data_IF_448798401868
#
_entry.id   IF_448798401868
#
_cell.length_a   1.000
_cell.length_b   1.000
_cell.length_c   1.000
_cell.angle_alpha   90.00
_cell.angle_beta   90.00
_cell.angle_gamma   90.00
#
_symmetry.space_group_name_H-M   'P 1'
#
loop_
_entity.id
_entity.type
_entity.pdbx_description
1 polymer ?
#
# COMPACT_ATOMS: atom_id res chain seq x y z
N UNK A 1 -36.20 49.46 -41.37
CA UNK A 1 -35.11 48.50 -41.53
C UNK A 1 -34.15 48.42 -40.38
N UNK A 2 -33.55 49.34 -39.82
CA UNK A 2 -32.27 49.09 -38.76
C UNK A 2 -32.66 48.51 -37.23
N UNK A 3 -34.10 48.57 -36.95
CA UNK A 3 -34.67 48.01 -35.94
C UNK A 3 -35.26 46.37 -36.20
N UNK A 4 -35.35 46.10 -37.40
CA UNK A 4 -35.92 44.56 -37.79
C UNK A 4 -33.95 43.62 -37.68
N UNK A 5 -33.22 44.70 -38.35
CA UNK A 5 -31.55 44.21 -38.16
C UNK A 5 -31.04 43.96 -37.22
N UNK A 6 -31.62 44.70 -35.77
CA UNK A 6 -30.92 44.50 -34.37
C UNK A 6 -31.77 43.40 -34.00
N UNK A 7 -33.00 43.18 -34.13
CA UNK A 7 -33.54 42.09 -33.53
C UNK A 7 -32.93 40.53 -34.24
N UNK A 8 -32.94 40.68 -35.28
CA UNK A 8 -32.16 39.39 -36.08
C UNK A 8 -31.13 39.06 -35.20
N UNK A 9 -29.97 40.07 -35.35
CA UNK A 9 -28.84 39.97 -34.49
C UNK A 9 -28.93 39.46 -33.56
N UNK A 10 -29.95 40.13 -32.55
CA UNK A 10 -29.79 39.46 -30.80
C UNK A 10 -30.54 38.12 -30.89
N UNK A 11 -31.61 37.50 -31.86
CA UNK A 11 -31.91 36.31 -32.01
C UNK A 11 -30.51 34.75 -32.71
N UNK A 12 -29.62 35.67 -33.23
CA UNK A 12 -28.54 35.15 -34.30
C UNK A 12 -27.43 34.35 -32.64
N UNK A 13 -27.75 35.71 -31.77
CA UNK A 13 -26.74 35.58 -30.65
C UNK A 13 -27.00 34.67 -29.48
N UNK A 14 -28.76 34.16 -29.05
CA UNK A 14 -28.95 33.61 -27.96
C UNK A 14 -29.25 32.05 -29.06
N UNK A 15 -28.44 31.82 -29.95
CA UNK A 15 -28.49 30.49 -30.55
C UNK A 15 -26.92 30.49 -30.41
N UNK A 16 -25.90 31.06 -30.61
CA UNK A 16 -24.46 30.42 -29.96
C UNK A 16 -24.16 30.24 -28.69
N UNK A 17 -25.30 30.66 -28.04
CA UNK A 17 -24.88 30.13 -26.02
C UNK A 17 -25.33 29.01 -25.99
N UNK A 18 -25.90 27.66 -26.33
CA UNK A 18 -26.60 26.71 -26.30
C UNK A 18 -26.31 25.66 -26.82
N UNK A 19 -25.03 25.65 -26.68
CA UNK A 19 -24.21 24.42 -27.27
C UNK A 19 -22.67 23.85 -26.04
N UNK A 20 -23.00 24.04 -25.32
CA UNK A 20 -22.12 22.96 -23.80
C UNK A 20 -22.59 21.82 -24.26
N UNK A 21 -21.95 21.28 -25.39
CA UNK A 21 -21.72 19.37 -25.24
C UNK A 21 -21.41 19.12 -23.84
N UNK A 22 -21.68 19.10 -23.39
CA UNK A 22 -21.16 18.11 -22.07
C UNK A 22 -20.33 17.31 -22.72
N UNK A 23 -19.15 17.20 -22.83
CA UNK A 23 -18.69 15.96 -23.20
C UNK A 23 -18.53 15.03 -22.59
N UNK A 24 -19.58 14.35 -22.89
CA UNK A 24 -19.61 12.74 -22.21
C UNK A 24 -19.13 11.99 -22.39
N UNK A 25 -17.65 12.12 -21.08
CA UNK A 25 -16.47 11.33 -20.49
C UNK A 25 -17.40 9.44 -20.78
N UNK A 26 -16.82 8.90 -21.91
CA UNK A 26 -17.70 7.66 -22.23
C UNK A 26 -17.81 7.25 -20.48
N UNK A 27 -18.56 6.41 -20.39
CA UNK A 27 -18.94 6.04 -19.30
C UNK A 27 -17.74 4.45 -18.97
N UNK A 28 -16.41 4.95 -18.67
CA UNK A 28 -15.40 3.64 -18.84
C UNK A 28 -16.41 2.47 -18.45
N UNK A 29 -15.55 1.32 -19.34
CA UNK A 29 -16.21 0.46 -18.95
C UNK A 29 -16.06 -0.22 -17.69
N UNK A 30 -14.49 -0.19 -17.06
CA UNK A 30 -14.39 -0.33 -15.43
C UNK A 30 -15.49 0.21 -14.63
N UNK A 31 -16.32 1.63 -14.82
CA UNK A 31 -17.42 2.37 -13.89
C UNK A 31 -18.44 1.72 -14.20
N UNK A 32 -18.69 1.03 -15.40
CA UNK A 32 -19.65 0.52 -15.65
C UNK A 32 -19.94 -1.08 -14.60
N UNK A 33 -18.86 -1.92 -15.09
CA UNK A 33 -18.26 -3.14 -14.59
C UNK A 33 -18.59 -3.41 -12.76
N UNK A 34 -17.96 -1.90 -12.32
CA UNK A 34 -17.71 -1.78 -11.25
C UNK A 34 -19.05 -1.71 -10.13
N UNK A 35 -20.10 -0.93 -11.02
CA UNK A 35 -21.41 -0.75 -10.81
C UNK A 35 -21.97 -1.91 -10.60
N UNK A 36 -21.96 -2.83 -11.64
CA UNK A 36 -22.94 -4.16 -12.19
C UNK A 36 -22.46 -4.98 -11.02
N UNK A 37 -20.91 -5.15 -10.38
CA UNK A 37 -20.34 -5.85 -9.59
C UNK A 37 -21.00 -5.88 -8.14
N UNK A 38 -20.87 -4.17 -7.58
CA UNK A 38 -21.34 -3.72 -6.84
C UNK A 38 -23.10 -3.88 -6.44
N UNK A 39 -23.57 -4.03 -7.64
CA UNK A 39 -25.51 -4.52 -7.07
C UNK A 39 -25.29 -5.52 -7.61
N UNK A 40 -24.83 -6.67 -7.53
CA UNK A 40 -24.69 -8.09 -7.58
C UNK A 40 -23.91 -8.32 -6.13
N UNK A 41 -23.09 -7.96 -5.29
CA UNK A 41 -22.66 -8.14 -3.81
C UNK A 41 -23.69 -7.44 -2.63
N UNK A 42 -24.57 -6.14 -3.73
CA UNK A 42 -25.67 -6.00 -2.57
C UNK A 42 -27.04 -7.27 -2.64
N UNK A 43 -27.36 -7.93 -3.89
CA UNK A 43 -28.06 -8.30 -4.01
C UNK A 43 -27.77 -9.66 -3.64
N UNK A 44 -26.65 -10.27 -3.35
CA UNK A 44 -25.93 -11.48 -2.55
C UNK A 44 -25.72 -10.93 -1.04
N UNK A 45 -25.71 -10.16 -0.64
CA UNK A 45 -25.44 -10.12 0.53
C UNK A 45 -26.97 -9.73 1.20
N UNK A 46 -28.21 -9.09 0.05
CA UNK A 46 -29.02 -9.09 0.64
C UNK A 46 -30.15 -10.21 0.94
N UNK A 47 -29.57 -12.08 -0.25
CA UNK A 47 -30.07 -12.84 -0.56
C UNK A 47 -29.41 -13.75 0.96
N UNK A 48 -27.94 -13.49 1.58
CA UNK A 48 -27.25 -14.46 1.79
C UNK A 48 -26.80 -13.77 3.75
N UNK A 49 -26.78 -12.29 3.82
CA UNK A 49 -26.55 -11.46 4.95
C UNK A 49 -24.70 -11.53 4.69
N UNK A 50 -24.61 -10.23 5.67
CA UNK A 50 -22.97 -10.32 5.57
C UNK A 50 -22.63 -11.50 6.93
N UNK A 51 -21.14 -11.77 6.82
CA UNK A 51 -20.81 -12.98 8.14
C UNK A 51 -21.33 -11.81 9.56
N UNK A 52 -21.76 -12.31 10.50
CA UNK A 52 -21.77 -11.78 11.90
C UNK A 52 -20.62 -11.60 12.63
N UNK A 53 -20.18 -10.77 12.20
CA UNK A 53 -18.41 -10.34 13.21
C UNK A 53 -19.38 -9.75 14.29
N UNK A 54 -19.29 -10.24 15.19
CA UNK A 54 -19.20 -9.75 16.79
C UNK A 54 -18.28 -9.48 17.57
N UNK A 55 -17.02 -10.39 17.92
CA UNK A 55 -16.07 -10.10 18.24
C UNK A 55 -14.80 -9.46 17.64
N UNK A 56 -14.84 -9.49 16.56
CA UNK A 56 -13.51 -9.32 15.99
C UNK A 56 -11.46 -9.31 16.41
N UNK A 57 -12.35 -10.50 16.62
CA UNK A 57 -11.02 -11.26 17.13
C UNK A 57 -9.69 -11.61 16.46
N UNK A 58 -10.02 -11.41 15.13
CA UNK A 58 -8.84 -10.99 14.16
C UNK A 58 -8.20 -9.65 14.17
N UNK A 59 -9.50 -8.46 14.14
CA UNK A 59 -8.50 -7.47 14.81
C UNK A 59 -8.40 -7.03 16.32
N UNK A 60 -7.87 -7.67 17.21
CA UNK A 60 -7.75 -7.41 18.28
C UNK A 60 -6.70 -8.26 18.64
N UNK A 61 -6.25 -9.52 17.76
CA UNK A 61 -5.19 -10.48 17.45
C UNK A 61 -4.15 -9.39 17.10
N UNK A 62 -4.51 -8.64 15.54
CA UNK A 62 -3.50 -7.73 15.05
C UNK A 62 -3.03 -6.64 16.26
N UNK A 63 -4.42 -6.02 16.54
CA UNK A 63 -3.50 -5.06 17.43
C UNK A 63 -2.88 -5.70 18.58
N UNK A 64 -2.58 -6.64 18.90
CA UNK A 64 -1.95 -6.88 20.33
C UNK A 64 -0.22 -7.48 19.69
N UNK A 65 -0.46 -8.25 18.12
CA UNK A 65 0.25 -7.96 17.68
C UNK A 65 1.56 -6.66 17.32
N UNK A 66 0.74 -6.06 16.67
CA UNK A 66 1.48 -4.80 16.57
C UNK A 66 1.67 -3.90 17.77
N UNK A 67 1.20 -3.81 18.72
CA UNK A 67 1.62 -3.50 20.33
C UNK A 67 2.82 -4.34 20.80
N UNK A 68 2.93 -5.73 21.07
CA UNK A 68 4.40 -6.28 20.79
C UNK A 68 5.24 -6.15 20.42
N UNK A 69 5.22 -6.12 19.54
CA UNK A 69 6.11 -6.01 18.30
C UNK A 69 7.07 -4.59 18.28
N UNK A 70 6.45 -3.88 18.78
CA UNK A 70 6.62 -1.77 19.11
C UNK A 70 7.41 -2.04 21.23
N UNK A 71 7.86 -2.95 21.49
CA UNK A 71 8.57 -3.03 22.60
C UNK A 71 10.06 -3.20 22.40
N UNK A 72 10.36 -1.71 22.95
CA UNK A 72 11.73 -1.91 23.24
C UNK A 72 12.82 -2.93 23.32
N UNK A 73 12.18 -3.48 24.54
CA UNK A 73 13.22 -4.55 25.29
C UNK A 73 12.79 -6.08 24.42
N UNK A 74 11.99 -6.16 23.15
CA UNK A 74 11.77 -7.48 22.50
C UNK A 74 12.89 -7.88 22.39
N UNK A 75 13.38 -9.27 23.06
CA UNK A 75 14.37 -10.13 22.75
C UNK A 75 13.89 -11.56 21.93
N UNK A 76 14.97 -11.98 20.60
CA UNK A 76 13.92 -12.61 19.69
C UNK A 76 15.34 -13.72 19.68
N UNK A 77 14.92 -15.01 19.25
CA UNK A 77 16.28 -15.93 18.45
C UNK A 77 15.84 -16.64 17.10
N UNK A 78 16.78 -16.01 16.22
CA UNK A 78 16.52 -16.16 14.59
C UNK A 78 17.62 -18.07 14.90
N UNK A 79 16.47 -18.61 13.92
CA UNK A 79 17.40 -19.78 13.02
C UNK A 79 17.45 -19.73 11.57
N UNK A 80 18.11 -20.75 10.91
CA UNK A 80 17.89 -21.15 10.02
C UNK A 80 17.43 -22.57 9.73
N UNK A 81 16.80 -23.19 8.89
CA UNK A 81 16.05 -24.35 8.59
C UNK A 81 17.32 -24.76 7.45
N UNK A 82 17.62 -25.99 7.72
CA UNK A 82 18.67 -26.47 6.40
C UNK A 82 17.84 -27.71 5.62
N UNK A 83 18.42 -28.36 5.10
CA UNK A 83 17.52 -29.15 3.84
C UNK A 83 17.26 -29.98 4.17
N UNK A 84 17.08 -30.70 5.94
CA UNK A 84 16.52 -31.72 6.21
C UNK A 84 15.31 -31.45 7.26
N UNK A 85 15.31 -29.95 7.15
CA UNK A 85 14.27 -29.38 8.01
C UNK A 85 14.74 -29.00 9.33
N UNK A 86 15.58 -29.03 10.23
CA UNK A 86 16.01 -28.78 11.55
C UNK A 86 16.95 -27.46 11.41
N UNK A 87 16.50 -26.92 12.84
CA UNK A 87 16.27 -25.53 13.27
C UNK A 87 17.91 -25.53 13.41
N UNK A 88 18.95 -24.63 12.80
CA UNK A 88 20.29 -23.87 13.07
C UNK A 88 20.06 -22.88 14.09
N UNK A 89 20.16 -22.76 15.33
CA UNK A 89 20.27 -21.24 15.98
C UNK A 89 21.47 -20.13 15.32
N UNK A 90 21.08 -19.06 14.82
CA UNK A 90 21.98 -18.19 14.90
C UNK A 90 22.72 -17.06 15.76
N UNK A 91 21.67 -16.73 16.55
CA UNK A 91 21.74 -15.94 17.70
C UNK A 91 20.49 -15.36 17.92
N UNK A 92 21.11 -14.29 19.19
CA UNK A 92 19.88 -13.38 19.70
C UNK A 92 19.53 -11.84 19.11
N UNK A 93 18.76 -11.87 18.69
CA UNK A 93 18.70 -10.41 17.45
C UNK A 93 17.21 -9.30 18.91
N UNK A 94 17.05 -8.09 18.74
CA UNK A 94 16.25 -7.36 18.80
C UNK A 94 15.37 -7.40 17.70
N UNK A 95 14.15 -7.27 18.13
CA UNK A 95 12.61 -7.11 17.74
C UNK A 95 12.46 -8.41 16.39
N UNK A 96 11.50 -8.58 15.95
CA UNK A 96 11.45 -9.44 14.10
C UNK A 96 12.43 -8.60 13.41
N UNK A 97 13.22 -9.52 12.41
CA UNK A 97 13.24 -8.91 10.71
C UNK A 97 12.66 -8.15 10.30
N UNK A 98 13.60 -7.04 9.09
CA UNK A 98 12.71 -5.98 8.43
C UNK A 98 13.27 -6.80 7.09
N UNK A 99 12.24 -7.36 6.28
CA UNK A 99 13.01 -7.42 5.15
C UNK A 99 13.07 -6.31 4.31
N UNK A 100 13.95 -6.82 3.48
CA UNK A 100 14.48 -6.04 2.51
C UNK A 100 14.22 -4.54 1.57
N UNK A 101 13.04 -5.45 1.19
CA UNK A 101 11.54 -4.34 0.83
C UNK A 101 11.06 -3.49 0.87
N UNK A 102 11.13 -3.38 2.61
CA UNK A 102 11.09 -2.57 3.94
C UNK A 102 11.44 -0.77 3.25
N UNK A 103 10.49 0.36 3.31
CA UNK A 103 10.76 1.19 2.87
C UNK A 103 10.67 2.36 4.05
N UNK A 104 11.27 3.40 4.36
CA UNK A 104 11.45 3.95 5.49
C UNK A 104 9.92 4.87 5.09
N UNK A 105 10.16 5.43 4.01
CA UNK A 105 9.43 6.51 3.31
C UNK A 105 8.32 5.79 2.53
N UNK A 106 7.79 6.88 2.26
CA UNK A 106 6.22 6.53 1.09
C UNK A 106 6.58 5.84 0.42
N UNK A 107 6.98 4.68 -0.79
CA UNK A 107 7.03 4.35 -2.16
C UNK A 107 6.37 4.92 -3.28
N UNK A 108 5.33 5.57 -3.04
CA UNK A 108 5.14 6.22 -4.25
C UNK A 108 4.68 7.45 -3.77
N UNK A 109 4.87 8.49 -5.04
CA UNK A 109 4.09 9.72 -4.82
C UNK A 109 3.04 9.99 -6.37
N UNK A 110 2.65 10.68 -6.00
CA UNK A 110 1.15 11.01 -6.86
C UNK A 110 1.64 12.45 -7.61
N UNK A 111 2.13 12.37 -8.86
CA UNK A 111 2.52 13.17 -9.88
C UNK A 111 1.59 13.57 -10.99
N UNK A 112 1.77 14.86 -12.12
CA UNK A 112 1.39 14.93 -12.99
C UNK A 112 2.05 14.34 -14.18
N UNK A 113 1.85 14.51 -15.38
CA UNK A 113 2.14 14.20 -16.83
C UNK A 113 3.67 14.60 -16.92
N UNK A 114 4.27 15.44 -16.02
CA UNK A 114 5.36 16.34 -16.37
C UNK A 114 5.88 15.53 -15.16
N UNK A 115 5.95 15.05 -14.31
CA UNK A 115 6.30 14.50 -12.90
C UNK A 115 6.82 15.76 -11.82
N UNK A 116 5.73 16.92 -11.99
CA UNK A 116 5.57 17.77 -10.63
C UNK A 116 4.31 17.16 -9.91
N UNK A 117 4.92 17.34 -8.67
CA UNK A 117 3.60 17.19 -7.44
C UNK A 117 2.16 18.07 -7.96
N UNK A 118 1.34 16.71 -7.63
CA UNK A 118 -0.27 17.13 -7.64
C UNK A 118 -0.98 17.62 -6.47
N UNK A 119 -0.79 19.28 -6.72
CA UNK A 119 -1.51 20.25 -5.42
C UNK A 119 -3.23 20.43 -6.05
N UNK A 120 -3.23 20.89 -7.13
CA UNK A 120 -4.78 20.73 -7.55
C UNK A 120 -4.97 19.85 -8.90
N UNK A 121 -6.42 19.57 -8.72
CA UNK A 121 -7.38 18.71 -9.08
C UNK A 121 -7.41 18.37 -11.19
N UNK A 122 -6.71 19.67 -11.49
CA UNK A 122 -6.52 19.44 -13.11
C UNK A 122 -6.02 19.05 -13.55
N UNK A 123 -5.00 17.94 -13.43
CA UNK A 123 -4.10 17.28 -13.83
C UNK A 123 -3.99 15.62 -13.98
N UNK A 124 -3.97 14.81 -14.62
CA UNK A 124 -4.34 13.65 -14.78
C UNK A 124 -3.00 12.98 -13.38
N UNK A 125 -3.77 12.20 -13.16
CA UNK A 125 -2.31 11.95 -11.86
C UNK A 125 -1.74 10.48 -12.20
N UNK A 126 -0.39 10.56 -12.12
CA UNK A 126 0.38 9.72 -12.65
C UNK A 126 1.06 9.26 -11.24
N UNK A 127 1.19 7.68 -10.87
CA UNK A 127 2.14 7.02 -9.41
C UNK A 127 3.31 6.72 -10.09
N UNK A 128 4.25 7.38 -9.48
CA UNK A 128 5.63 7.92 -9.65
C UNK A 128 6.36 6.72 -8.41
N UNK A 129 7.32 5.83 -8.68
CA UNK A 129 8.07 5.43 -7.76
C UNK A 129 9.09 6.55 -7.10
N UNK A 130 9.13 6.29 -5.10
CA UNK A 130 10.05 7.38 -5.29
C UNK A 130 11.56 6.47 -4.29
N UNK A 131 12.30 7.42 -4.07
CA UNK A 131 13.54 6.53 -3.61
C UNK A 131 13.50 6.96 -2.41
N UNK A 132 14.06 6.11 -1.30
CA UNK A 132 14.05 6.37 -0.06
C UNK A 132 15.35 7.75 0.25
N UNK A 133 15.65 7.82 1.13
CA UNK A 133 16.90 9.31 1.73
C UNK A 133 18.03 8.51 1.63
N UNK A 134 18.31 7.22 1.30
CA UNK A 134 19.36 6.91 1.07
C UNK A 134 19.28 6.73 -0.73
N UNK A 135 18.67 7.28 -1.80
CA UNK A 135 18.52 7.15 -3.06
C UNK A 135 18.12 5.96 -3.64
N UNK A 136 18.30 4.91 -2.78
CA UNK A 136 17.63 3.57 -3.84
C UNK A 136 16.23 3.43 -3.72
N UNK A 137 15.64 2.79 -4.90
CA UNK A 137 14.13 2.40 -5.59
C UNK A 137 13.82 1.12 -4.45
N UNK A 138 12.97 0.79 -4.06
CA UNK A 138 12.25 -0.90 -3.47
C UNK A 138 12.49 -1.95 -4.57
N UNK A 139 12.80 -2.62 -4.96
CA UNK A 139 12.62 -3.90 -5.44
C UNK A 139 11.52 -4.69 -5.45
N UNK A 140 10.72 -5.20 -6.15
CA UNK A 140 9.81 -6.08 -5.91
C UNK A 140 10.18 -7.61 -5.85
N UNK A 141 10.14 -8.16 -4.91
CA UNK A 141 10.32 -9.71 -4.78
C UNK A 141 11.77 -10.25 -4.34
N UNK A 142 12.42 -9.50 -3.24
CA UNK A 142 13.79 -10.30 -2.65
C UNK A 142 13.40 -10.41 -1.49
N UNK A 143 13.44 -11.37 -0.95
CA UNK A 143 13.01 -13.03 0.10
C UNK A 143 14.19 -12.11 1.07
N UNK A 144 15.48 -11.32 1.21
CA UNK A 144 16.18 -10.97 2.30
C UNK A 144 15.36 -10.46 3.41
N UNK A 145 16.21 -10.69 4.41
CA UNK A 145 15.98 -10.06 5.82
C UNK A 145 16.61 -9.69 6.54
N UNK A 146 17.13 -8.06 7.17
CA UNK A 146 17.93 -7.65 8.23
C UNK A 146 17.40 -7.82 9.66
N UNK A 147 18.43 -8.23 10.43
CA UNK A 147 18.03 -8.41 11.65
C UNK A 147 19.18 -8.17 12.54
N UNK A 148 18.69 -7.50 13.50
CA UNK A 148 19.65 -6.72 14.94
C UNK A 148 20.25 -7.94 15.39
N UNK A 149 21.05 -8.29 14.85
CA UNK A 149 21.72 -9.20 16.11
C UNK A 149 22.73 -8.83 17.10
N UNK A 150 22.77 -9.29 18.44
CA UNK A 150 23.69 -8.88 19.39
C UNK A 150 25.11 -10.10 19.02
N UNK A 151 26.22 -8.77 19.14
CA UNK A 151 27.50 -9.15 18.71
C UNK A 151 27.96 -10.02 20.24
N UNK A 152 28.51 -11.69 19.58
CA UNK A 152 28.61 -12.09 21.02
C UNK A 152 29.90 -11.66 21.26
N UNK A 153 30.71 -11.09 21.02
CA UNK A 153 32.39 -10.48 21.14
C UNK A 153 31.67 -8.83 21.89
N UNK A 154 31.05 -8.23 21.49
CA UNK A 154 30.80 -6.74 21.83
C UNK A 154 29.39 -6.54 23.01
N UNK A 155 29.12 -7.65 22.72
CA UNK A 155 27.42 -7.47 23.21
C UNK A 155 26.76 -6.30 22.96
N UNK A 156 26.91 -5.65 21.62
CA UNK A 156 26.05 -4.70 21.16
C UNK A 156 25.49 -5.37 19.69
N UNK A 157 24.20 -4.42 19.66
CA UNK A 157 23.67 -5.12 18.51
C UNK A 157 24.11 -4.15 16.75
N UNK A 158 24.24 -5.27 16.08
CA UNK A 158 24.81 -4.83 14.71
C UNK A 158 23.85 -5.67 13.68
N UNK A 159 23.43 -4.50 12.37
CA UNK A 159 22.90 -5.44 11.65
C UNK A 159 22.99 -6.76 10.51
N UNK A 160 22.55 -7.53 10.44
CA UNK A 160 23.36 -8.87 9.92
C UNK A 160 21.95 -8.93 8.36
N UNK A 161 22.68 -9.29 7.45
CA UNK A 161 21.93 -9.34 6.35
C UNK A 161 21.80 -10.73 5.93
N UNK A 162 20.30 -11.44 5.94
CA UNK A 162 20.33 -12.91 5.26
C UNK A 162 19.28 -13.33 4.31
N UNK A 163 19.96 -13.79 3.41
CA UNK A 163 18.83 -14.32 1.87
C UNK A 163 18.19 -15.47 2.70
N UNK A 164 19.02 -16.67 3.24
CA UNK A 164 18.07 -17.38 3.22
C UNK A 164 16.64 -17.51 3.76
N UNK A 165 15.64 -18.19 3.76
CA UNK A 165 14.59 -18.06 4.54
C UNK A 165 15.06 -18.22 6.31
N UNK A 166 14.70 -17.35 7.08
CA UNK A 166 14.75 -17.62 8.84
C UNK A 166 13.53 -17.60 9.26
N UNK A 167 13.88 -18.19 10.68
CA UNK A 167 12.49 -18.29 11.81
C UNK A 167 12.78 -17.42 13.06
N UNK A 168 12.50 -16.59 13.09
CA UNK A 168 12.23 -15.79 14.56
C UNK A 168 11.29 -15.84 15.68
N UNK A 169 12.00 -15.70 16.62
CA UNK A 169 10.68 -16.49 17.30
C UNK A 169 11.36 -15.50 18.82
N UNK A 170 10.59 -15.01 19.60
CA UNK A 170 10.62 -14.86 21.14
C UNK A 170 11.51 -15.56 22.15
N UNK A 171 10.52 -16.62 21.99
CA UNK A 171 11.07 -17.86 23.04
C UNK A 171 12.29 -18.71 22.21
N UNK A 172 13.14 -19.56 22.65
CA UNK A 172 14.01 -20.79 22.04
C UNK A 172 13.44 -21.75 21.70
N UNK A 173 13.74 -22.32 20.31
CA UNK A 173 12.91 -23.05 19.82
C UNK A 173 13.02 -24.80 19.91
N UNK A 174 14.38 -24.49 20.05
CA UNK A 174 15.37 -26.14 20.24
C UNK A 174 16.27 -26.18 21.71
N UNK A 175 16.72 -26.86 22.07
CA UNK A 175 17.59 -26.81 23.38
C UNK A 175 18.71 -27.52 22.38
#
# INVERSE_FOLDING_TARGET
MKKIITVLCLVCVCFLVSGCEEVEIKKNSDKILQQQTEKSMQEANAQIGMPAIKNFQERKLAKMIFELRDQENLMTYAYVVNLNGDLIFIGRCIGFGLPYSVQYTNPKKIVDRYGRPIDNVTHVPIIMSQADPNGLFMPSGLSATWLMMIDPKTNEPRPVYCEPQIIVSPFPLHK
#
